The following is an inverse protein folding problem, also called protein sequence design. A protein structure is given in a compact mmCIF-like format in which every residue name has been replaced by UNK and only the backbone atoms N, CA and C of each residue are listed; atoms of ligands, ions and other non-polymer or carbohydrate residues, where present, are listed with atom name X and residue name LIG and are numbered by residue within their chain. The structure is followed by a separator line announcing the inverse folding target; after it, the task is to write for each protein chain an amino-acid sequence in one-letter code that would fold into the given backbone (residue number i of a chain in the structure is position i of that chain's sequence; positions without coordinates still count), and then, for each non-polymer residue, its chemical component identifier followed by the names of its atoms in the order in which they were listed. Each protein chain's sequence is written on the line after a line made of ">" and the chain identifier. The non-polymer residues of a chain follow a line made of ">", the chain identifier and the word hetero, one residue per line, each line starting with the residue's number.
data_IF_243761972735
#
_entry.id   IF_243761972735
#
_cell.length_a   1.000
_cell.length_b   1.000
_cell.length_c   1.000
_cell.angle_alpha   90.00
_cell.angle_beta   90.00
_cell.angle_gamma   90.00
#
_symmetry.space_group_name_H-M   'P 1'
#
loop_
_entity.id
_entity.type
_entity.pdbx_description
1 polymer ?
#
# COMPACT_ATOMS: atom_id res chain seq x y z
N UNK A 1 -24.03 -93.81 20.84
CA UNK A 1 -23.13 -93.37 20.45
C UNK A 1 -23.99 -91.93 19.07
N UNK A 2 -25.11 -91.45 19.43
CA UNK A 2 -26.33 -90.77 18.49
C UNK A 2 -25.50 -89.13 18.80
N UNK A 3 -25.43 -88.53 20.55
CA UNK A 3 -25.37 -87.06 20.32
C UNK A 3 -23.69 -86.28 19.68
N UNK A 4 -22.89 -86.91 19.55
CA UNK A 4 -21.41 -86.46 19.13
C UNK A 4 -22.14 -85.71 18.01
N UNK A 5 -22.57 -86.36 16.79
CA UNK A 5 -22.80 -85.86 15.39
C UNK A 5 -23.76 -84.08 15.78
N UNK A 6 -24.91 -84.30 16.47
CA UNK A 6 -25.61 -82.99 16.61
C UNK A 6 -24.24 -81.84 17.71
N UNK A 7 -23.92 -82.60 18.51
CA UNK A 7 -22.81 -81.24 19.06
C UNK A 7 -21.67 -80.81 17.95
N UNK A 8 -21.48 -81.57 16.86
CA UNK A 8 -20.32 -81.12 16.47
C UNK A 8 -21.07 -79.90 15.35
N UNK A 9 -22.66 -79.78 15.08
CA UNK A 9 -23.06 -79.53 14.11
C UNK A 9 -23.48 -78.32 14.19
N UNK A 10 -24.02 -78.11 16.04
CA UNK A 10 -24.13 -77.27 16.91
C UNK A 10 -22.83 -76.32 17.10
N UNK A 11 -21.43 -77.07 16.84
CA UNK A 11 -19.97 -76.45 17.29
C UNK A 11 -19.76 -75.57 15.95
N UNK A 12 -20.43 -76.24 14.74
CA UNK A 12 -19.99 -75.51 13.30
C UNK A 12 -20.87 -74.64 13.48
N UNK A 13 -22.17 -74.42 13.59
CA UNK A 13 -23.13 -73.30 13.43
C UNK A 13 -22.56 -72.49 14.35
N UNK A 14 -22.36 -72.90 15.70
CA UNK A 14 -21.39 -71.43 16.41
C UNK A 14 -20.31 -70.70 15.87
N UNK A 15 -19.10 -71.61 14.99
CA UNK A 15 -17.99 -71.31 14.64
C UNK A 15 -18.80 -70.10 13.54
N UNK A 16 -19.58 -70.42 12.29
CA UNK A 16 -19.67 -69.93 11.81
C UNK A 16 -20.62 -68.58 11.90
N UNK A 17 -21.54 -68.39 13.15
CA UNK A 17 -21.69 -67.55 13.56
C UNK A 17 -20.48 -66.58 14.30
N UNK A 18 -19.62 -67.23 15.06
CA UNK A 18 -18.18 -66.16 15.38
C UNK A 18 -17.82 -65.37 14.28
N UNK A 19 -17.44 -66.19 13.42
CA UNK A 19 -16.77 -65.73 11.53
C UNK A 19 -17.59 -64.70 10.92
N UNK A 20 -18.64 -64.86 11.35
CA UNK A 20 -19.73 -63.28 10.67
C UNK A 20 -19.22 -62.78 11.46
N UNK A 21 -19.67 -62.58 12.75
CA UNK A 21 -19.56 -61.47 13.78
C UNK A 21 -17.95 -60.84 13.82
N UNK A 22 -16.81 -61.56 13.67
CA UNK A 22 -15.50 -61.25 13.48
C UNK A 22 -15.37 -60.42 12.36
N UNK A 23 -15.90 -60.93 11.24
CA UNK A 23 -15.62 -60.27 10.27
C UNK A 23 -16.79 -58.60 9.93
N UNK A 24 -17.59 -58.59 10.49
CA UNK A 24 -18.46 -57.33 10.55
C UNK A 24 -17.70 -56.22 11.73
N UNK A 25 -17.37 -57.08 12.64
CA UNK A 25 -16.53 -56.16 13.62
C UNK A 25 -15.25 -55.53 13.30
N UNK A 26 -13.90 -56.27 12.18
CA UNK A 26 -13.21 -55.91 10.95
C UNK A 26 -13.71 -54.81 10.43
N UNK A 27 -15.01 -55.16 10.04
CA UNK A 27 -15.21 -53.98 8.83
C UNK A 27 -15.25 -52.66 9.76
N UNK A 28 -15.91 -52.67 10.98
CA UNK A 28 -16.24 -50.98 11.77
C UNK A 28 -15.24 -50.86 12.21
N UNK A 29 -14.17 -51.60 12.58
CA UNK A 29 -12.83 -51.22 13.07
C UNK A 29 -12.02 -50.62 11.75
N UNK A 30 -12.34 -50.79 10.71
CA UNK A 30 -11.31 -50.17 9.08
C UNK A 30 -12.48 -49.20 8.74
N UNK A 31 -13.39 -49.26 8.75
CA UNK A 31 -14.07 -47.83 9.08
C UNK A 31 -13.75 -46.81 9.88
N UNK A 32 -13.62 -47.42 11.53
CA UNK A 32 -13.22 -46.26 12.14
C UNK A 32 -11.97 -45.68 12.17
N UNK A 33 -10.71 -46.76 11.70
CA UNK A 33 -9.69 -46.50 11.43
C UNK A 33 -9.85 -45.55 10.41
N UNK A 34 -10.17 -45.54 9.42
CA UNK A 34 -10.40 -44.36 8.16
C UNK A 34 -10.74 -43.08 8.60
N UNK A 35 -11.79 -43.15 9.23
CA UNK A 35 -12.31 -41.65 9.80
C UNK A 35 -11.48 -41.31 10.77
N UNK A 36 -10.59 -42.37 11.69
CA UNK A 36 -9.99 -41.29 12.99
C UNK A 36 -8.36 -40.93 12.01
N UNK A 37 -8.38 -41.35 10.78
CA UNK A 37 -7.54 -40.52 9.84
C UNK A 37 -7.45 -39.17 9.35
N UNK A 38 -8.80 -39.38 8.87
CA UNK A 38 -9.42 -37.87 7.94
C UNK A 38 -9.62 -37.03 9.28
N UNK A 39 -10.16 -37.52 10.55
CA UNK A 39 -9.64 -36.32 11.60
C UNK A 39 -8.50 -35.61 11.96
N UNK A 40 -7.52 -36.71 12.14
CA UNK A 40 -6.14 -36.31 12.63
C UNK A 40 -5.63 -35.30 11.11
N UNK A 41 -5.66 -35.81 9.84
CA UNK A 41 -5.28 -34.69 8.57
C UNK A 41 -6.09 -33.46 8.65
N UNK A 42 -7.51 -33.41 8.76
CA UNK A 42 -7.83 -32.42 9.52
C UNK A 42 -7.43 -31.17 10.76
N UNK A 43 -6.89 -31.84 11.93
CA UNK A 43 -6.33 -31.42 13.22
C UNK A 43 -4.96 -30.98 12.67
N UNK A 44 -4.51 -31.71 11.74
CA UNK A 44 -2.79 -30.80 11.33
C UNK A 44 -3.03 -29.75 10.41
N UNK A 45 -4.42 -29.68 10.11
CA UNK A 45 -4.67 -28.76 8.71
C UNK A 45 -4.94 -27.88 9.83
N UNK A 46 -5.45 -27.70 10.40
CA UNK A 46 -5.83 -26.75 11.62
C UNK A 46 -4.74 -26.23 12.75
N UNK A 47 -4.00 -26.75 13.34
CA UNK A 47 -2.88 -26.53 13.45
C UNK A 47 -1.93 -25.49 12.83
N UNK A 48 -1.70 -26.16 11.37
CA UNK A 48 -1.44 -25.56 10.81
C UNK A 48 -1.64 -23.62 10.61
N UNK A 49 -3.21 -24.06 10.17
CA UNK A 49 -3.49 -22.52 10.03
C UNK A 49 -3.68 -21.16 11.40
N UNK A 50 -3.90 -21.98 12.28
CA UNK A 50 -3.27 -21.59 13.83
C UNK A 50 -2.12 -21.13 13.82
N UNK A 51 -1.62 -21.75 13.71
CA UNK A 51 0.06 -20.91 13.53
C UNK A 51 0.38 -20.03 12.50
N UNK A 52 -0.45 -19.61 11.28
CA UNK A 52 -0.06 -18.88 9.68
C UNK A 52 -0.61 -17.87 11.24
N UNK A 53 -1.97 -17.56 11.31
CA UNK A 53 -2.71 -16.44 11.84
C UNK A 53 -2.17 -15.78 13.42
N UNK A 54 -0.83 -17.03 14.52
CA UNK A 54 -0.93 -16.38 15.39
C UNK A 54 0.41 -15.63 14.58
N UNK A 55 1.23 -15.73 13.72
CA UNK A 55 2.56 -15.39 13.13
C UNK A 55 2.28 -13.71 12.56
N UNK A 56 0.62 -14.13 12.19
CA UNK A 56 -0.03 -12.48 11.55
C UNK A 56 -0.40 -11.96 12.59
N UNK A 57 -0.83 -11.97 13.54
CA UNK A 57 -1.26 -11.57 14.41
C UNK A 57 -0.10 -10.79 15.09
N UNK A 58 1.38 -11.68 15.94
CA UNK A 58 2.33 -11.03 16.08
C UNK A 58 2.95 -10.02 15.27
N UNK A 59 3.13 -10.01 14.00
CA UNK A 59 3.13 -9.23 12.87
C UNK A 59 2.35 -8.25 13.33
N UNK A 60 0.80 -7.84 12.93
CA UNK A 60 0.28 -6.87 13.22
C UNK A 60 0.42 -6.17 14.71
N UNK A 61 0.37 -6.84 15.99
CA UNK A 61 1.12 -5.95 17.13
C UNK A 61 2.18 -5.33 16.63
N UNK A 62 4.00 -6.33 15.77
CA UNK A 62 4.49 -5.06 15.57
C UNK A 62 4.12 -4.30 14.93
N UNK A 63 3.56 -3.79 13.94
CA UNK A 63 2.82 -3.04 13.35
C UNK A 63 1.82 -1.82 13.72
N UNK A 64 1.39 -1.94 15.04
CA UNK A 64 0.30 -1.43 16.05
C UNK A 64 1.81 -0.71 16.90
N UNK A 65 2.47 -1.09 17.49
CA UNK A 65 3.74 -0.72 18.08
C UNK A 65 4.20 0.15 17.60
N UNK A 66 4.88 0.02 16.37
CA UNK A 66 5.33 0.94 15.47
C UNK A 66 5.00 2.18 15.36
N UNK A 67 3.63 2.14 15.00
CA UNK A 67 2.20 2.86 14.83
C UNK A 67 2.32 4.01 15.57
N UNK A 68 1.81 3.46 16.95
CA UNK A 68 1.86 3.49 18.17
C UNK A 68 3.52 4.82 18.92
N UNK A 69 4.55 4.45 18.53
CA UNK A 69 5.58 4.89 18.75
C UNK A 69 5.72 6.44 17.96
N UNK A 70 4.95 6.09 16.35
CA UNK A 70 4.97 7.14 15.18
C UNK A 70 3.88 8.12 15.47
N UNK A 71 3.08 7.34 16.23
CA UNK A 71 1.80 8.19 16.42
C UNK A 71 2.32 9.58 18.02
N UNK A 72 2.91 8.83 18.96
CA UNK A 72 2.87 9.84 20.20
C UNK A 72 4.10 11.16 19.96
N UNK A 73 4.82 10.78 18.58
CA UNK A 73 5.49 12.47 18.04
C UNK A 73 5.14 13.47 16.68
N UNK A 74 3.70 13.17 16.45
CA UNK A 74 3.21 13.85 15.53
C UNK A 74 2.97 14.90 15.85
N UNK A 75 3.71 16.08 16.21
CA UNK A 75 3.32 17.19 16.50
C UNK A 75 3.17 18.46 15.29
N UNK A 76 1.60 18.01 14.81
CA UNK A 76 0.92 18.82 13.48
C UNK A 76 1.50 19.93 13.54
N UNK A 77 1.65 20.62 12.52
CA UNK A 77 2.24 21.98 12.28
C UNK A 77 0.87 23.04 12.66
N UNK A 78 1.41 24.14 12.37
CA UNK A 78 0.17 25.09 12.73
C UNK A 78 -1.04 25.20 11.94
N UNK A 79 -0.67 24.80 10.56
CA UNK A 79 -1.26 24.79 9.36
C UNK A 79 -2.25 23.61 9.72
N UNK A 80 -1.28 22.48 9.77
CA UNK A 80 -2.49 21.49 9.79
C UNK A 80 -3.13 21.53 11.27
N UNK A 81 -2.71 21.71 12.70
CA UNK A 81 -3.77 22.29 13.45
C UNK A 81 -4.80 23.14 12.88
N UNK A 82 -4.46 23.91 12.32
CA UNK A 82 -5.66 24.97 12.25
C UNK A 82 -6.46 24.62 11.06
N UNK A 83 -6.41 23.29 10.36
CA UNK A 83 -7.32 22.65 9.36
C UNK A 83 -8.32 21.56 10.14
N UNK A 84 -7.44 20.51 10.93
CA UNK A 84 -8.19 19.91 11.54
C UNK A 84 -9.23 20.23 12.98
N UNK A 85 -8.70 21.62 13.39
CA UNK A 85 -9.49 22.39 14.65
C UNK A 85 -10.74 23.17 14.02
N UNK A 86 -10.14 24.10 13.04
CA UNK A 86 -11.14 25.26 12.52
C UNK A 86 -11.77 24.93 11.11
N UNK A 87 -13.03 24.83 11.10
CA UNK A 87 -13.38 25.13 9.96
C UNK A 87 -13.20 26.16 9.11
N UNK A 88 -12.32 27.28 9.47
CA UNK A 88 -12.64 28.71 8.61
C UNK A 88 -10.46 28.82 9.33
N UNK A 89 -9.26 29.04 8.37
CA UNK A 89 -8.41 29.10 8.96
C UNK A 89 -8.06 29.97 9.55
N UNK A 90 -8.58 31.32 8.90
CA UNK A 90 -8.29 33.07 9.23
C UNK A 90 -9.05 33.20 10.42
N UNK A 91 -9.68 32.23 11.53
CA UNK A 91 -10.23 32.29 12.89
C UNK A 91 -9.88 31.37 13.82
N UNK A 92 -8.75 30.85 13.37
CA UNK A 92 -7.38 29.75 13.75
C UNK A 92 -6.56 30.81 14.91
N UNK A 93 -6.62 30.37 16.47
CA UNK A 93 -5.43 31.17 16.70
C UNK A 93 -3.98 30.52 16.31
N UNK A 94 -3.84 29.34 15.61
CA UNK A 94 -2.60 28.76 15.55
C UNK A 94 -1.98 29.44 14.41
N UNK A 95 -2.36 30.31 13.76
CA UNK A 95 -2.04 31.00 12.30
C UNK A 95 -1.99 32.40 12.61
N UNK A 96 -0.71 32.92 12.72
CA UNK A 96 -0.28 34.36 12.98
C UNK A 96 -0.49 35.07 11.42
N UNK A 97 -0.21 34.39 10.25
CA UNK A 97 0.14 34.97 9.34
C UNK A 97 -0.55 34.90 8.21
N UNK A 98 -1.11 35.53 7.47
CA UNK A 98 -1.86 35.53 6.43
C UNK A 98 -1.35 34.60 5.23
N UNK A 99 -0.11 34.39 4.97
CA UNK A 99 0.71 33.96 4.04
C UNK A 99 0.53 31.74 4.41
N UNK A 100 0.06 31.77 5.46
CA UNK A 100 -0.36 30.60 6.08
C UNK A 100 -1.83 30.14 6.38
N UNK A 101 -2.65 31.23 6.42
CA UNK A 101 -4.29 31.07 6.19
C UNK A 101 -4.38 30.74 4.82
N UNK A 102 -3.06 31.56 3.86
CA UNK A 102 -3.66 31.16 2.29
C UNK A 102 -2.95 29.47 2.41
N UNK A 103 -1.87 29.19 2.81
CA UNK A 103 -1.49 27.98 2.46
C UNK A 103 -2.88 27.16 3.42
N UNK A 104 -3.80 27.00 4.52
CA UNK A 104 -4.56 26.57 5.08
C UNK A 104 -5.55 26.07 3.92
N UNK A 105 -6.08 27.50 3.48
CA UNK A 105 -6.81 27.63 2.38
C UNK A 105 -7.15 26.35 1.37
N UNK A 106 -5.51 26.50 0.72
CA UNK A 106 -5.74 25.66 -0.61
C UNK A 106 -5.51 24.61 -0.09
N UNK A 107 -4.82 24.08 1.05
CA UNK A 107 -5.48 22.61 1.41
C UNK A 107 -6.34 21.87 1.74
N UNK A 108 -6.84 22.23 2.37
CA UNK A 108 -8.81 22.77 2.21
C UNK A 108 -9.50 22.58 1.07
N UNK A 109 -8.95 23.58 0.27
CA UNK A 109 -10.03 22.94 -0.84
C UNK A 109 -9.10 22.51 -2.06
N UNK A 110 -7.98 21.71 -1.75
CA UNK A 110 -7.54 20.99 -2.60
C UNK A 110 -8.26 20.15 -3.61
N UNK A 111 -8.66 19.28 -2.93
CA UNK A 111 -9.59 17.83 -3.26
C UNK A 111 -10.88 18.77 -4.13
N UNK A 112 -11.27 19.44 -4.62
CA UNK A 112 -12.82 20.11 -4.87
C UNK A 112 -11.77 21.00 -6.20
N UNK A 113 -10.97 21.58 -5.98
CA UNK A 113 -9.89 22.13 -7.07
C UNK A 113 -9.14 21.27 -8.13
N UNK A 114 -9.16 20.11 -7.72
CA UNK A 114 -8.11 18.86 -8.23
C UNK A 114 -9.45 18.35 -9.08
N UNK A 115 -10.61 17.91 -8.42
CA UNK A 115 -12.02 17.07 -9.21
C UNK A 115 -12.33 18.15 -10.66
N UNK A 116 -12.38 19.43 -10.47
CA UNK A 116 -13.13 20.58 -11.41
C UNK A 116 -11.84 20.63 -12.02
N UNK A 117 -10.68 20.14 -12.02
CA UNK A 117 -9.48 20.05 -13.40
C UNK A 117 -10.07 19.13 -14.28
N UNK A 118 -10.28 19.67 -15.43
CA UNK A 118 -10.17 18.71 -16.34
C UNK A 118 -9.44 17.97 -16.98
N UNK A 119 -9.43 16.69 -16.95
CA UNK A 119 -8.30 15.54 -17.14
C UNK A 119 -6.79 16.10 -17.94
N UNK A 120 -6.06 16.60 -17.55
CA UNK A 120 -5.20 17.05 -18.31
C UNK A 120 -4.21 17.19 -19.72
N UNK A 121 -4.46 18.60 -19.61
CA UNK A 121 -4.26 18.90 -20.89
C UNK A 121 -2.05 19.06 -20.37
N UNK A 122 -1.47 17.49 -20.97
CA UNK A 122 -0.22 17.77 -20.65
C UNK A 122 0.47 19.22 -20.84
N UNK A 123 1.57 19.63 -19.97
CA UNK A 123 2.30 20.77 -20.95
C UNK A 123 2.97 20.35 -21.34
N UNK A 124 3.26 20.72 -22.98
CA UNK A 124 4.11 20.50 -23.18
C UNK A 124 5.37 21.81 -23.35
N UNK A 125 6.64 21.35 -22.65
CA UNK A 125 7.75 21.66 -22.40
C UNK A 125 8.17 23.44 -23.01
N UNK A 126 7.85 22.82 -24.65
CA UNK A 126 8.35 24.32 -25.20
C UNK A 126 7.17 25.31 -25.36
N UNK A 127 6.22 24.62 -25.57
CA UNK A 127 4.64 25.81 -26.19
C UNK A 127 3.92 26.07 -24.95
N UNK A 128 4.29 25.44 -23.55
CA UNK A 128 3.42 25.80 -22.20
C UNK A 128 4.35 25.64 -21.20
N UNK A 129 5.23 27.24 -21.55
CA UNK A 129 5.76 27.16 -20.22
C UNK A 129 5.22 27.87 -19.26
N UNK A 130 5.61 27.61 -17.90
CA UNK A 130 4.80 28.72 -16.99
C UNK A 130 4.73 30.11 -17.22
N UNK A 131 5.45 30.82 -17.27
CA UNK A 131 5.30 32.31 -18.02
C UNK A 131 4.36 32.06 -18.98
N UNK A 132 4.46 31.86 -20.12
CA UNK A 132 3.75 31.76 -21.43
C UNK A 132 2.27 31.83 -21.18
N UNK A 133 1.83 30.50 -20.11
CA UNK A 133 0.50 30.40 -19.54
C UNK A 133 -0.32 31.60 -18.67
N UNK A 134 1.05 31.77 -17.94
CA UNK A 134 0.97 32.93 -16.93
C UNK A 134 -0.27 33.97 -17.47
N UNK A 135 0.80 34.74 -18.64
CA UNK A 135 1.01 35.87 -19.48
C UNK A 135 -0.50 35.61 -20.51
N UNK A 136 -0.71 34.79 -21.07
CA UNK A 136 -1.97 34.48 -22.10
C UNK A 136 -3.11 34.09 -20.85
N UNK A 137 -3.39 34.26 -19.66
CA UNK A 137 -4.68 34.22 -19.03
C UNK A 137 -4.70 35.26 -18.54
N UNK A 138 -3.98 36.09 -17.93
CA UNK A 138 -3.95 37.08 -16.81
C UNK A 138 -3.12 38.47 -18.01
N UNK A 139 -3.10 38.51 -19.16
CA UNK A 139 -2.32 39.35 -20.27
C UNK A 139 -1.49 39.96 -19.61
N UNK A 140 -0.82 40.05 -18.41
CA UNK A 140 0.34 40.38 -17.70
C UNK A 140 1.89 39.63 -18.13
N UNK A 141 2.73 40.97 -17.85
CA UNK A 141 4.03 40.28 -18.37
C UNK A 141 4.82 40.07 -17.18
N UNK A 142 5.52 39.05 -17.23
CA UNK A 142 6.14 38.51 -15.39
C UNK A 142 7.48 38.82 -16.36
N UNK A 143 8.15 39.59 -15.41
CA UNK A 143 9.71 39.89 -15.27
C UNK A 143 10.13 38.41 -15.22
N UNK A 144 11.61 38.30 -15.48
CA UNK A 144 11.82 36.59 -15.37
C UNK A 144 12.67 36.98 -13.90
N UNK A 145 12.99 38.07 -13.29
CA UNK A 145 13.46 38.05 -11.73
C UNK A 145 13.15 37.68 -10.95
N UNK A 146 10.74 37.34 -11.33
CA UNK A 146 9.95 37.33 -10.09
C UNK A 146 10.30 35.69 -10.50
N UNK A 147 10.24 35.39 -11.67
CA UNK A 147 10.68 33.34 -11.89
C UNK A 147 11.41 33.07 -11.32
N UNK A 148 12.89 33.55 -11.24
CA UNK A 148 14.04 33.09 -10.76
C UNK A 148 13.80 33.50 -9.16
N UNK A 149 12.76 33.92 -8.54
CA UNK A 149 13.23 33.96 -7.46
C UNK A 149 12.07 32.70 -6.81
N UNK A 150 10.77 32.43 -7.57
CA UNK A 150 10.04 31.37 -7.11
C UNK A 150 10.82 29.97 -7.20
N UNK A 151 11.95 30.27 -8.66
CA UNK A 151 12.65 28.75 -8.71
C UNK A 151 13.71 28.46 -7.25
N UNK A 152 14.44 29.41 -6.77
CA UNK A 152 15.31 29.37 -5.60
C UNK A 152 14.51 28.66 -4.82
N UNK A 153 13.58 29.24 -4.29
CA UNK A 153 12.39 28.98 -3.13
C UNK A 153 12.43 27.21 -3.43
N UNK A 154 12.12 26.81 -4.71
CA UNK A 154 11.54 25.56 -4.67
C UNK A 154 13.27 24.58 -4.56
N UNK A 155 13.95 25.01 -5.14
CA UNK A 155 15.25 24.16 -5.35
C UNK A 155 15.15 24.30 -3.24
N UNK A 156 15.37 25.11 -2.39
CA UNK A 156 15.72 25.33 -1.04
C UNK A 156 14.69 24.24 -0.21
N UNK A 157 13.30 24.46 -0.62
CA UNK A 157 12.32 23.51 -0.24
C UNK A 157 12.14 22.12 -0.55
N UNK A 158 13.02 21.80 -1.90
CA UNK A 158 13.47 20.63 -2.17
C UNK A 158 14.34 20.16 -1.74
N UNK A 159 15.50 20.44 -1.05
CA UNK A 159 16.46 19.96 0.26
C UNK A 159 17.48 19.25 -1.21
N UNK A 160 17.61 20.04 -2.27
CA UNK A 160 18.54 19.60 -3.22
C UNK A 160 18.38 18.40 -4.06
N UNK A 161 17.12 18.47 -4.13
CA UNK A 161 16.68 17.19 -5.21
C UNK A 161 16.54 17.33 -6.49
N UNK A 162 16.37 18.82 -6.66
CA UNK A 162 16.16 19.66 -7.98
C UNK A 162 17.25 20.88 -8.24
N UNK A 163 18.09 21.04 -9.02
CA UNK A 163 19.10 21.75 -9.33
C UNK A 163 18.59 22.95 -10.08
N UNK A 164 18.69 24.18 -9.73
CA UNK A 164 18.54 25.39 -11.15
C UNK A 164 20.26 25.72 -11.87
N UNK A 165 19.88 25.25 -13.02
CA UNK A 165 21.25 25.19 -13.48
C UNK A 165 20.82 26.16 -14.88
N UNK A 166 22.04 27.48 -15.37
CA UNK A 166 21.60 28.06 -16.21
C UNK A 166 22.52 28.19 -16.81
N UNK A 167 22.56 27.74 -18.19
CA UNK A 167 23.10 28.00 -19.61
C UNK A 167 22.97 28.64 -20.55
N UNK A 168 23.62 29.25 -21.03
CA UNK A 168 23.32 30.59 -22.41
C UNK A 168 22.09 31.69 -21.62
N UNK A 169 21.77 32.14 -20.77
CA UNK A 169 20.59 32.81 -20.48
C UNK A 169 19.50 32.29 -20.01
N UNK A 170 18.99 30.99 -20.65
CA UNK A 170 18.29 29.99 -20.12
C UNK A 170 18.35 29.02 -18.40
N UNK A 171 17.13 29.20 -18.14
CA UNK A 171 17.31 28.32 -16.61
C UNK A 171 16.63 26.90 -17.26
N UNK A 172 17.00 25.93 -16.74
CA UNK A 172 16.82 24.49 -16.71
C UNK A 172 16.51 24.08 -15.43
N UNK A 173 15.93 22.63 -15.34
CA UNK A 173 15.52 22.06 -14.33
C UNK A 173 16.25 20.48 -14.18
N UNK A 174 17.24 19.97 -13.38
CA UNK A 174 17.11 18.84 -13.71
C UNK A 174 17.29 17.99 -12.24
N UNK A 175 16.66 16.41 -11.87
CA UNK A 175 17.02 15.88 -10.77
C UNK A 175 18.39 15.84 -10.80
N UNK A 176 19.50 15.79 -9.51
CA UNK A 176 20.42 16.35 -9.11
C UNK A 176 21.78 15.11 -9.65
N UNK A 177 21.46 13.80 -10.11
CA UNK A 177 22.10 12.67 -10.63
C UNK A 177 21.77 12.83 -12.13
N UNK A 178 21.24 13.25 -13.03
CA UNK A 178 21.13 12.49 -14.63
C UNK A 178 21.78 13.88 -15.58
N UNK A 179 22.89 12.70 -16.78
CA UNK A 179 23.24 13.32 -17.08
C UNK A 179 22.98 14.05 -18.23
N UNK A 180 23.36 15.05 -18.46
CA UNK A 180 22.46 15.89 -19.63
C UNK A 180 22.65 15.80 -20.74
N UNK A 181 21.60 14.65 -21.34
CA UNK A 181 21.38 14.31 -23.08
C UNK A 181 20.54 15.93 -23.39
N UNK A 182 21.54 16.22 -24.38
CA UNK A 182 21.14 17.88 -25.03
C UNK A 182 21.16 17.01 -26.52
N UNK A 183 21.36 16.13 -27.14
CA UNK A 183 21.36 15.75 -28.73
C UNK A 183 19.89 14.38 -28.76
N UNK A 184 19.62 14.48 -29.86
CA UNK A 184 18.53 13.61 -30.36
C UNK A 184 19.52 12.45 -30.17
N UNK A 185 20.49 12.01 -30.85
CA UNK A 185 21.59 11.04 -30.85
C UNK A 185 22.01 9.97 -29.32
N UNK A 186 21.93 11.23 -28.21
CA UNK A 186 22.00 10.55 -26.77
C UNK A 186 20.91 10.04 -26.26
N UNK A 187 20.04 10.77 -26.54
CA UNK A 187 18.46 10.35 -26.26
C UNK A 187 18.20 8.75 -26.66
N UNK A 188 18.66 8.17 -28.06
CA UNK A 188 18.42 7.11 -28.74
C UNK A 188 19.47 5.97 -27.90
N UNK A 189 20.59 6.26 -27.88
CA UNK A 189 21.69 5.50 -26.60
C UNK A 189 20.99 5.37 -25.79
N UNK A 190 20.24 6.32 -24.38
CA UNK A 190 20.14 6.20 -23.59
C UNK A 190 18.60 5.34 -23.40
N UNK A 191 17.79 5.34 -24.46
CA UNK A 191 16.79 4.46 -24.55
C UNK A 191 17.02 3.11 -24.90
N UNK A 192 17.89 2.66 -24.86
CA UNK A 192 18.90 1.26 -25.70
C UNK A 192 19.72 0.47 -24.40
N UNK A 193 19.84 1.54 -23.75
CA UNK A 193 20.60 0.82 -22.55
C UNK A 193 19.66 0.83 -21.07
N UNK A 194 18.36 0.84 -21.30
CA UNK A 194 17.31 0.50 -20.24
C UNK A 194 16.52 -0.80 -20.47
#
# INVERSE_FOLDING_TARGET
>A
MTNSKADIEALSDLIEKQQTQIEEQQKQIESQAERLKELEDNCTLRESRINSITRSLDSIEDDIDSLAVGAGNVTLSPIENAIVKYNDPEKSDFIKHQRDIRAARIILNFSKWSSKTPGGSKLNVKNNNLKTLYESKYGEHLASTQIGRAFRAAVDLSNGKFEHRRKNGHGLYLPSNKKIVTTEQELRKEAKST
#
